data_IF_124727639912
#
_entry.id   IF_124727639912
#
_cell.length_a   1.000
_cell.length_b   1.000
_cell.length_c   1.000
_cell.angle_alpha   90.00
_cell.angle_beta   90.00
_cell.angle_gamma   90.00
#
_symmetry.space_group_name_H-M   'P 1'
#
loop_
_entity.id
_entity.type
_entity.pdbx_description
1 polymer ?
#
# COMPACT_ATOMS: atom_id res chain seq x y z
N UNK A 1 -17.60 -18.32 7.70
CA UNK A 1 -17.97 -17.20 7.24
C UNK A 1 -18.00 -16.67 5.67
N UNK A 2 -16.45 -17.15 5.58
CA UNK A 2 -15.99 -16.65 4.02
C UNK A 2 -16.46 -18.22 3.52
N UNK A 3 -16.87 -19.59 3.76
CA UNK A 3 -16.95 -20.29 2.92
C UNK A 3 -18.20 -20.35 1.70
N UNK A 4 -19.08 -19.46 1.88
CA UNK A 4 -19.80 -19.20 1.10
C UNK A 4 -19.30 -18.03 -0.32
N UNK A 5 -18.27 -17.25 0.31
CA UNK A 5 -17.63 -16.04 -0.60
C UNK A 5 -16.18 -16.26 -1.04
N UNK A 6 -16.70 -15.40 -2.75
CA UNK A 6 -15.47 -16.04 -3.61
C UNK A 6 -14.28 -14.92 -3.14
N UNK A 7 -14.09 -13.78 -2.45
CA UNK A 7 -13.63 -12.91 -1.67
C UNK A 7 -14.23 -12.18 -0.76
N UNK A 8 -12.88 -12.26 0.45
CA UNK A 8 -13.36 -10.96 1.50
C UNK A 8 -12.09 -10.44 1.73
N UNK A 9 -12.78 -9.29 2.06
CA UNK A 9 -11.92 -8.09 2.31
C UNK A 9 -11.74 -7.77 4.11
N UNK A 10 -10.70 -7.80 4.89
CA UNK A 10 -10.64 -7.49 6.22
C UNK A 10 -9.89 -6.38 6.28
N UNK A 11 -10.96 -5.46 6.56
CA UNK A 11 -10.49 -4.22 7.43
C UNK A 11 -9.98 -3.86 8.48
N UNK A 12 -8.89 -3.21 8.90
CA UNK A 12 -8.05 -3.45 10.42
C UNK A 12 -8.03 -1.79 10.55
N UNK A 13 -8.02 -1.81 11.91
CA UNK A 13 -7.20 -0.82 12.58
C UNK A 13 -5.77 -0.18 12.25
N UNK A 14 -6.03 1.00 11.56
CA UNK A 14 -4.75 1.64 10.77
C UNK A 14 -4.03 2.69 11.95
N UNK A 15 -4.61 2.70 13.15
CA UNK A 15 -3.98 3.93 13.92
C UNK A 15 -2.88 3.49 14.69
N UNK A 16 -2.32 4.32 15.03
CA UNK A 16 -0.34 4.03 15.32
C UNK A 16 -0.72 4.53 16.61
N UNK A 17 -1.71 4.61 17.41
CA UNK A 17 -1.94 4.99 19.19
C UNK A 17 -1.00 4.32 20.03
N UNK A 18 -1.17 2.99 19.87
CA UNK A 18 -0.24 2.05 20.49
C UNK A 18 0.53 1.16 19.82
N UNK A 19 1.42 1.68 18.79
CA UNK A 19 1.90 0.82 18.02
C UNK A 19 2.47 -0.93 18.53
N UNK A 20 3.16 -1.05 19.58
CA UNK A 20 3.23 -2.40 19.90
C UNK A 20 1.65 -3.17 19.80
N UNK A 21 0.93 -3.18 20.35
CA UNK A 21 -0.46 -3.29 20.47
C UNK A 21 -0.67 -3.64 19.13
N UNK A 22 -0.88 -2.70 18.13
CA UNK A 22 -1.43 -2.41 17.09
C UNK A 22 -0.44 -3.90 15.94
N UNK A 23 1.00 -3.77 16.27
CA UNK A 23 1.39 -4.63 15.51
C UNK A 23 1.23 -6.13 16.46
N UNK A 24 1.08 -6.21 17.46
CA UNK A 24 0.83 -7.53 17.92
C UNK A 24 -0.37 -8.12 17.03
N UNK A 25 -1.62 -7.20 17.61
CA UNK A 25 -2.93 -7.39 16.72
C UNK A 25 -2.91 -8.14 15.45
N UNK A 26 -2.27 -7.54 14.30
CA UNK A 26 -1.71 -7.45 12.85
C UNK A 26 -1.01 -8.88 12.96
N UNK A 27 -0.41 -9.03 13.68
CA UNK A 27 0.43 -10.39 13.91
C UNK A 27 -0.40 -11.62 13.93
N UNK A 28 -1.33 -11.07 15.13
CA UNK A 28 -2.15 -12.11 15.60
C UNK A 28 -3.16 -12.83 14.01
N UNK A 29 -3.79 -11.72 14.00
CA UNK A 29 -4.74 -11.31 12.69
C UNK A 29 -3.61 -12.43 11.38
N UNK A 30 -2.68 -11.94 10.89
CA UNK A 30 -1.82 -12.99 10.09
C UNK A 30 -2.07 -14.86 10.42
N UNK A 31 -2.10 -14.65 11.59
CA UNK A 31 -1.94 -16.24 12.06
C UNK A 31 -3.01 -17.09 11.80
N UNK A 32 -4.33 -15.80 12.47
CA UNK A 32 -5.85 -16.90 12.83
C UNK A 32 -6.09 -16.86 11.04
N UNK A 33 -5.77 -15.88 9.86
CA UNK A 33 -6.06 -16.14 8.88
C UNK A 33 -5.29 -17.51 8.19
N UNK A 34 -4.19 -17.44 8.31
CA UNK A 34 -3.07 -19.02 7.60
C UNK A 34 -4.24 -20.03 8.43
N UNK A 35 -4.19 -20.04 9.15
CA UNK A 35 -5.34 -21.23 10.45
C UNK A 35 -6.27 -21.85 9.81
N UNK A 36 -7.41 -20.53 9.95
CA UNK A 36 -8.67 -20.70 9.27
C UNK A 36 -8.80 -20.80 7.33
N UNK A 37 -8.09 -20.33 6.95
CA UNK A 37 -8.14 -19.98 5.18
C UNK A 37 -6.80 -20.38 4.83
N UNK A 38 -6.13 -21.89 5.20
CA UNK A 38 -4.82 -22.28 4.89
C UNK A 38 -5.25 -22.63 2.96
N UNK A 39 -4.20 -22.05 2.42
CA UNK A 39 -4.31 -22.48 0.56
C UNK A 39 -5.34 -21.37 -0.24
N UNK A 40 -6.04 -20.69 0.29
CA UNK A 40 -5.98 -19.39 0.11
C UNK A 40 -5.52 -18.34 -0.47
N UNK A 41 -5.39 -17.53 -1.69
CA UNK A 41 -4.54 -16.96 -2.10
C UNK A 41 -5.15 -15.58 -1.21
N UNK A 42 -3.79 -14.94 -0.74
CA UNK A 42 -3.90 -13.88 0.61
C UNK A 42 -2.92 -12.80 0.04
N UNK A 43 -3.66 -11.57 0.07
CA UNK A 43 -2.94 -10.33 -0.09
C UNK A 43 -3.00 -9.74 0.97
N UNK A 44 -1.95 -8.91 1.15
CA UNK A 44 -2.04 -8.01 2.65
C UNK A 44 -1.67 -6.47 2.20
N UNK A 45 -2.89 -6.06 2.27
CA UNK A 45 -2.46 -4.10 1.29
C UNK A 45 -2.51 -3.55 2.67
N UNK A 46 -1.14 -2.58 2.54
CA UNK A 46 -1.05 -1.28 3.54
C UNK A 46 -1.49 -0.23 2.94
N UNK A 47 -2.47 0.17 3.06
CA UNK A 47 -2.84 1.49 2.22
C UNK A 47 -1.58 2.76 3.27
N UNK A 48 -1.40 3.72 2.09
CA UNK A 48 0.20 4.81 2.90
C UNK A 48 -0.58 5.86 2.00
N UNK A 49 -0.50 6.85 3.25
CA UNK A 49 -1.02 8.70 3.25
C UNK A 49 0.30 9.08 2.01
N UNK A 50 0.34 9.40 0.62
CA UNK A 50 1.65 9.82 0.15
C UNK A 50 1.87 11.12 0.70
N UNK A 51 1.38 11.81 1.08
CA UNK A 51 1.37 13.06 1.65
C UNK A 51 2.91 13.75 3.11
N UNK A 52 3.00 12.55 3.57
CA UNK A 52 3.54 12.14 4.61
C UNK A 52 5.21 11.46 4.75
N UNK A 53 5.57 11.46 3.21
CA UNK A 53 6.91 11.36 2.82
C UNK A 53 7.53 10.39 3.83
N UNK A 54 8.69 11.02 4.31
CA UNK A 54 9.36 9.51 5.04
C UNK A 54 8.71 8.82 6.03
N UNK A 55 7.82 9.56 6.92
CA UNK A 55 6.92 9.20 7.42
C UNK A 55 6.44 7.87 7.10
N UNK A 56 5.34 7.65 5.65
CA UNK A 56 4.57 6.98 5.22
C UNK A 56 5.68 5.50 4.80
N UNK A 57 7.13 5.86 4.80
CA UNK A 57 8.50 4.98 4.64
C UNK A 57 8.75 3.97 5.96
N UNK A 58 8.74 5.18 7.19
CA UNK A 58 8.45 4.35 8.41
C UNK A 58 7.62 3.43 8.70
N UNK A 59 6.83 3.58 8.33
CA UNK A 59 5.47 3.04 8.69
C UNK A 59 5.44 1.70 8.24
N UNK A 60 5.80 1.82 6.76
CA UNK A 60 5.38 0.73 5.78
C UNK A 60 6.64 -0.50 6.55
N UNK A 61 7.63 0.03 6.88
CA UNK A 61 8.82 -0.59 7.21
C UNK A 61 8.00 -1.56 8.32
N UNK A 62 7.32 -1.61 9.45
CA UNK A 62 6.82 -1.55 10.67
C UNK A 62 6.00 -2.22 10.43
N UNK A 63 4.96 -2.38 9.29
CA UNK A 63 4.16 -2.94 9.05
C UNK A 63 4.25 -4.18 7.84
N UNK A 64 5.30 -4.32 7.50
CA UNK A 64 6.13 -5.55 6.57
C UNK A 64 6.50 -5.93 7.93
N UNK A 65 7.24 -5.70 8.60
CA UNK A 65 7.63 -6.81 9.67
C UNK A 65 6.72 -7.89 10.40
N UNK A 66 5.46 -6.65 10.73
CA UNK A 66 4.31 -7.32 11.79
C UNK A 66 3.33 -8.43 11.10
N UNK A 67 3.44 -7.82 9.49
CA UNK A 67 2.01 -8.76 8.66
C UNK A 67 2.19 -9.17 7.89
N UNK A 68 3.23 -8.97 7.35
CA UNK A 68 3.98 -9.71 5.98
C UNK A 68 3.35 -8.76 4.70
N UNK A 69 2.99 -7.59 4.49
CA UNK A 69 2.29 -7.04 3.69
C UNK A 69 2.95 -7.56 2.13
N UNK A 70 2.10 -7.45 0.99
CA UNK A 70 2.33 -7.97 -0.47
C UNK A 70 2.35 -7.10 -1.33
N UNK A 71 1.88 -5.94 -1.05
CA UNK A 71 1.73 -4.63 -1.74
C UNK A 71 1.16 -3.80 -1.14
N UNK A 72 0.83 -2.18 -1.51
CA UNK A 72 1.12 -0.71 -1.02
C UNK A 72 0.03 -0.84 -1.95
N UNK A 73 -1.00 0.44 -1.62
CA UNK A 73 -2.33 1.60 -1.89
C UNK A 73 -1.99 2.42 -1.59
N UNK A 74 -1.13 3.67 -2.38
CA UNK A 74 -0.57 4.95 -2.08
C UNK A 74 -1.82 5.60 -2.32
N UNK A 75 -2.63 6.71 -1.80
CA UNK A 75 -3.58 7.46 -1.51
C UNK A 75 -2.85 8.82 -1.88
N UNK A 76 -3.44 9.54 -2.36
CA UNK A 76 -3.62 11.18 -2.02
C UNK A 76 -2.17 11.65 -2.66
N UNK A 77 -1.81 10.88 -3.86
CA UNK A 77 -0.95 11.36 -5.07
C UNK A 77 -0.90 12.24 -5.56
N UNK A 78 -2.18 12.94 -5.38
CA UNK A 78 -2.55 14.38 -6.30
C UNK A 78 -1.94 15.85 -5.60
N UNK A 79 -1.75 14.95 -4.23
CA UNK A 79 -1.47 16.32 -3.55
C UNK A 79 -0.16 16.43 -2.93
N UNK A 80 0.80 15.55 -4.22
CA UNK A 80 2.76 15.61 -3.51
C UNK A 80 3.31 15.88 -4.82
N UNK A 81 4.64 15.85 -4.45
CA UNK A 81 5.60 15.99 -5.27
C UNK A 81 5.67 14.82 -5.24
N UNK A 82 5.23 14.55 -7.27
CA UNK A 82 5.49 13.11 -7.28
C UNK A 82 6.97 12.25 -7.37
N UNK A 83 6.78 10.87 -7.23
CA UNK A 83 7.97 10.58 -7.56
C UNK A 83 8.47 9.80 -6.23
N UNK A 84 9.16 11.01 -5.41
CA UNK A 84 9.92 10.63 -4.18
C UNK A 84 9.48 9.64 -3.43
N UNK A 85 8.25 9.49 -3.08
CA UNK A 85 7.96 8.22 -2.54
C UNK A 85 7.68 7.40 -2.99
N UNK A 86 7.42 7.00 -4.02
CA UNK A 86 6.97 5.84 -5.14
C UNK A 86 8.29 5.00 -4.88
N UNK A 87 9.63 6.03 -5.46
CA UNK A 87 10.73 5.51 -5.69
C UNK A 87 11.60 5.04 -4.13
N UNK A 88 11.00 5.69 -3.50
CA UNK A 88 12.03 5.55 -1.95
C UNK A 88 10.94 3.90 -1.28
N UNK A 89 10.03 3.76 -1.87
CA UNK A 89 9.17 2.67 -1.24
C UNK A 89 9.35 1.54 -2.31
N UNK A 90 10.07 1.67 -3.41
CA UNK A 90 10.16 0.57 -4.17
C UNK A 90 11.84 0.27 -3.87
N UNK A 91 12.65 0.76 -3.49
CA UNK A 91 14.09 0.54 -3.05
C UNK A 91 14.27 -0.01 -1.87
N UNK A 92 13.60 0.30 -0.76
CA UNK A 92 13.37 0.25 0.56
C UNK A 92 12.79 -0.76 0.99
N UNK A 93 11.73 -0.96 0.45
CA UNK A 93 10.31 -2.04 0.97
C UNK A 93 10.43 -3.63 0.08
N UNK A 94 10.79 -2.97 -1.26
CA UNK A 94 10.84 -3.93 -2.27
C UNK A 94 9.52 -4.77 -2.30
N UNK A 95 8.23 -3.98 -1.79
CA UNK A 95 7.24 -4.15 -2.36
C UNK A 95 6.33 -4.02 -2.98
N UNK A 96 5.89 -4.33 -3.91
CA UNK A 96 4.67 -3.86 -5.17
C UNK A 96 3.79 -2.80 -5.04
N UNK A 97 4.02 -1.40 -5.66
CA UNK A 97 2.66 -0.96 -5.37
C UNK A 97 1.43 -1.19 -5.94
N UNK A 98 0.37 -1.83 -5.90
CA UNK A 98 -0.57 -2.59 -6.69
C UNK A 98 -1.96 -1.24 -6.97
N UNK A 99 -1.65 -0.57 -6.19
CA UNK A 99 -3.16 0.72 -6.39
C UNK A 99 -2.52 1.71 -5.96
N UNK A 100 -2.92 3.20 -6.83
CA UNK A 100 -2.74 4.59 -6.62
C UNK A 100 -3.94 5.13 -6.05
N UNK A 101 -3.97 6.14 -5.74
CA UNK A 101 -5.44 7.09 -5.19
C UNK A 101 -4.78 8.22 -5.68
N UNK A 102 -5.64 8.91 -6.69
CA UNK A 102 -5.34 10.48 -6.87
C UNK A 102 -6.70 10.82 -6.99
N UNK A 103 -7.27 10.92 -5.99
CA UNK A 103 -9.03 11.55 -5.47
C UNK A 103 -9.66 10.98 -4.56
N UNK A 104 -10.92 11.21 -4.54
CA UNK A 104 -12.46 11.27 -3.61
C UNK A 104 -13.29 9.91 -3.90
N UNK A 105 -13.19 9.78 -5.81
CA UNK A 105 -13.94 9.29 -6.69
C UNK A 105 -13.81 7.58 -6.32
N UNK A 106 -14.33 6.94 -6.88
CA UNK A 106 -14.93 5.34 -7.25
C UNK A 106 -13.10 5.38 -8.09
N UNK A 107 -13.44 5.93 -9.05
CA UNK A 107 -12.23 5.58 -10.33
C UNK A 107 -11.52 6.66 -10.03
N UNK A 108 -11.15 7.05 -9.05
CA UNK A 108 -9.38 7.73 -8.57
C UNK A 108 -8.80 6.81 -7.51
N UNK A 109 -9.48 5.52 -7.72
CA UNK A 109 -8.40 4.32 -7.10
C UNK A 109 -7.80 3.83 -8.34
N UNK A 110 -6.86 3.50 -8.63
CA UNK A 110 -5.88 3.17 -10.08
C UNK A 110 -5.28 1.83 -9.84
N UNK A 111 -5.60 1.41 -10.59
CA UNK A 111 -4.11 0.18 -10.26
C UNK A 111 -2.85 0.94 -10.34
N UNK A 112 -1.71 0.19 -10.36
CA UNK A 112 -0.60 1.86 -10.39
C UNK A 112 0.51 0.62 -11.62
N UNK A 113 0.61 1.55 -12.58
CA UNK A 113 1.68 0.79 -13.83
C UNK A 113 2.92 1.64 -13.58
N UNK A 114 3.96 0.80 -13.64
CA UNK A 114 5.25 1.33 -13.41
C UNK A 114 5.73 2.29 -14.80
N UNK A 115 5.78 1.92 -15.86
CA UNK A 115 5.75 2.45 -17.16
C UNK A 115 5.09 3.48 -17.55
N UNK A 116 3.99 3.51 -16.92
CA UNK A 116 2.86 5.12 -17.28
C UNK A 116 3.45 6.01 -15.88
N UNK A 117 3.75 5.97 -15.31
CA UNK A 117 3.99 6.17 -13.92
C UNK A 117 5.47 6.86 -14.47
N UNK A 118 6.19 6.49 -14.66
CA UNK A 118 7.84 6.53 -15.30
C UNK A 118 7.89 7.71 -16.46
N UNK A 119 6.89 7.73 -17.61
CA UNK A 119 6.62 8.44 -18.43
C UNK A 119 5.92 9.49 -18.52
N UNK A 120 4.70 9.61 -17.29
CA UNK A 120 4.41 10.89 -16.34
C UNK A 120 5.02 11.67 -16.34
N UNK A 121 6.13 10.76 -15.37
CA UNK A 121 7.26 11.60 -14.21
C UNK A 121 8.59 12.25 -15.21
N UNK A 122 9.08 11.45 -16.01
CA UNK A 122 9.95 11.72 -16.56
C UNK A 122 9.73 12.49 -18.28
N UNK A 123 8.73 11.74 -18.93
CA UNK A 123 8.46 12.24 -20.29
C UNK A 123 8.24 13.81 -19.89
N UNK A 124 6.89 14.18 -19.58
CA UNK A 124 6.30 15.47 -19.47
C UNK A 124 7.19 16.46 -19.24
N UNK A 125 8.44 15.71 -18.79
CA UNK A 125 9.51 17.05 -18.34
C UNK A 125 10.75 17.34 -19.74
N UNK A 126 10.32 16.20 -20.66
CA UNK A 126 11.30 16.17 -21.96
C UNK A 126 10.66 17.09 -22.82
N UNK A 127 9.05 16.89 -22.88
CA UNK A 127 8.40 17.98 -23.64
C UNK A 127 8.14 19.54 -23.23
N UNK A 128 7.93 19.44 -22.35
CA UNK A 128 8.14 20.94 -21.51
C UNK A 128 9.23 21.73 -21.86
N UNK A 129 11.17 21.10 -22.40
CA UNK A 129 12.05 21.12 -22.90
C UNK A 129 12.03 21.63 -24.06
N UNK A 130 11.19 21.13 -24.92
CA UNK A 130 11.13 21.34 -25.97
C UNK A 130 9.99 22.55 -26.76
#
# INVERSE_FOLDING_TARGET
MSKLNDVVILDTAGRLHNKKNLMDELSKISRVIQREAPGCATEVLLVLDATTGQNALNQARQFKEAAGITGIILTKLDGTARGGVVIGIKEELKVPIKYIGVGEQIDDLRPFDAKEFADALFGSGQEEQL
#
